data_IF_651209293359
#
_entry.id   IF_651209293359
#
_cell.length_a   1.000
_cell.length_b   1.000
_cell.length_c   1.000
_cell.angle_alpha   90.00
_cell.angle_beta   90.00
_cell.angle_gamma   90.00
#
_symmetry.space_group_name_H-M   'P 1'
#
loop_
_entity.id
_entity.type
_entity.pdbx_description
1 polymer ?
#
# COMPACT_ATOMS: atom_id res chain seq x y z
N UNK A 1 12.09 11.29 3.45
CA UNK A 1 11.92 11.39 1.50
C UNK A 1 10.59 10.92 1.72
N UNK A 2 9.96 11.11 0.55
CA UNK A 2 9.05 10.81 0.21
C UNK A 2 8.97 9.68 -0.73
N UNK A 3 8.04 8.45 -0.81
CA UNK A 3 7.64 6.98 -1.23
C UNK A 3 6.43 7.00 -1.64
N UNK A 4 6.14 6.31 -3.14
CA UNK A 4 5.50 6.12 -3.53
C UNK A 4 5.15 4.96 -3.65
N UNK A 5 4.32 4.18 -2.66
CA UNK A 5 4.21 2.87 -3.09
C UNK A 5 3.27 2.08 -4.05
N UNK A 6 3.41 1.12 -5.04
CA UNK A 6 2.68 0.87 -6.19
C UNK A 6 1.88 -0.70 -5.24
N UNK A 7 0.97 -1.01 -5.99
CA UNK A 7 -0.15 -2.24 -5.53
C UNK A 7 0.38 -3.12 -4.97
N UNK A 8 2.01 -3.89 -5.67
CA UNK A 8 2.27 -4.96 -5.12
C UNK A 8 3.53 -4.79 -3.87
N UNK A 9 3.82 -3.62 -3.61
CA UNK A 9 4.85 -3.30 -3.01
C UNK A 9 3.76 -2.96 -1.34
N UNK A 10 2.92 -2.07 -1.62
CA UNK A 10 1.55 -2.01 -1.17
C UNK A 10 1.29 -3.83 -0.26
N UNK A 11 1.01 -4.78 -0.95
CA UNK A 11 0.51 -5.77 -0.61
C UNK A 11 1.78 -6.66 0.12
N UNK A 12 3.02 -6.50 -0.21
CA UNK A 12 4.01 -7.01 0.35
C UNK A 12 4.30 -6.41 1.75
N UNK A 13 3.76 -5.41 1.95
CA UNK A 13 4.12 -4.55 3.21
C UNK A 13 3.06 -4.67 4.08
N UNK A 14 2.04 -4.85 3.66
CA UNK A 14 0.96 -5.70 4.45
C UNK A 14 0.71 -7.07 5.04
N UNK A 15 1.59 -7.77 3.95
CA UNK A 15 1.46 -9.46 4.61
C UNK A 15 2.71 -9.66 5.03
N UNK A 16 3.05 -8.76 5.41
CA UNK A 16 4.89 -9.06 5.56
C UNK A 16 5.75 -9.76 4.99
N UNK A 17 5.66 -10.06 3.70
CA UNK A 17 6.33 -10.75 2.67
C UNK A 17 7.51 -10.23 2.51
N UNK A 18 8.97 -11.13 2.58
CA UNK A 18 9.93 -10.85 2.49
C UNK A 18 10.13 -10.65 0.79
N UNK A 19 9.15 -10.65 -0.13
CA UNK A 19 9.86 -10.05 -1.62
C UNK A 19 10.25 -8.53 -1.23
N UNK A 20 9.23 -7.90 -0.56
CA UNK A 20 9.65 -6.63 0.21
C UNK A 20 11.06 -6.13 0.50
N UNK A 21 11.66 -6.69 0.39
CA UNK A 21 13.28 -6.57 0.97
C UNK A 21 13.17 -6.03 2.69
N UNK A 22 14.26 -6.22 3.05
CA UNK A 22 14.86 -5.83 4.03
C UNK A 22 15.12 -3.91 4.16
N UNK A 23 15.65 -3.73 3.11
CA UNK A 23 15.82 -1.95 2.54
C UNK A 23 14.57 -1.63 2.52
N UNK A 24 13.76 -1.70 2.02
CA UNK A 24 12.57 -1.48 1.57
C UNK A 24 11.21 -1.34 2.92
N UNK A 25 11.51 -2.46 3.80
CA UNK A 25 10.53 -2.80 4.73
C UNK A 25 11.46 -1.29 6.18
N UNK A 26 12.88 -1.17 6.31
CA UNK A 26 13.40 0.04 6.58
C UNK A 26 12.82 1.11 6.27
N UNK A 27 13.00 1.53 4.85
CA UNK A 27 12.58 2.68 4.30
C UNK A 27 10.99 2.88 4.61
N UNK A 28 9.86 2.49 4.46
CA UNK A 28 8.71 2.29 4.79
C UNK A 28 8.40 2.43 6.62
N UNK A 29 9.28 1.69 7.51
CA UNK A 29 8.91 1.41 8.85
C UNK A 29 9.53 3.09 9.23
N UNK A 30 11.01 3.82 8.60
CA UNK A 30 11.44 5.30 9.12
C UNK A 30 10.26 6.66 9.13
N UNK A 31 10.07 7.17 9.72
CA UNK A 31 8.63 8.03 10.17
C UNK A 31 8.96 9.44 10.04
N UNK A 32 10.44 9.39 9.55
CA UNK A 32 11.14 10.46 8.69
C UNK A 32 10.94 10.37 7.09
N UNK A 33 10.46 9.20 6.69
CA UNK A 33 9.67 9.09 5.30
C UNK A 33 8.19 9.18 5.44
N UNK A 34 7.73 10.22 4.45
CA UNK A 34 6.23 9.92 3.55
C UNK A 34 5.88 8.76 2.80
N UNK A 35 5.16 8.05 3.63
CA UNK A 35 5.22 6.68 2.64
C UNK A 35 3.58 7.32 2.01
N UNK A 36 3.28 6.92 0.78
CA UNK A 36 2.52 7.53 0.18
C UNK A 36 1.88 6.05 -0.61
N UNK A 37 0.36 6.23 -1.02
CA UNK A 37 -0.36 5.43 -1.97
C UNK A 37 -1.01 5.79 -2.75
N UNK A 38 -1.20 5.59 -4.41
CA UNK A 38 -2.00 6.22 -4.88
C UNK A 38 -3.71 5.13 -5.09
N UNK A 39 -4.58 6.32 -5.24
CA UNK A 39 -5.93 5.60 -5.23
C UNK A 39 -6.22 4.73 -5.88
N UNK A 40 -5.12 4.87 -7.28
CA UNK A 40 -5.03 3.85 -8.47
C UNK A 40 -4.81 2.61 -7.73
N UNK A 41 -4.00 2.31 -6.77
CA UNK A 41 -3.51 1.23 -6.59
C UNK A 41 -4.54 0.49 -5.36
N UNK A 42 -5.21 1.63 -4.64
CA UNK A 42 -6.63 1.05 -3.75
C UNK A 42 -7.46 0.10 -4.79
N UNK A 43 -7.65 1.04 -6.23
CA UNK A 43 -9.06 0.69 -6.62
C UNK A 43 -8.35 -0.70 -7.26
N UNK A 44 -6.95 -0.54 -7.84
CA UNK A 44 -6.67 -2.22 -8.50
C UNK A 44 -6.97 -2.88 -7.48
N UNK A 45 -6.36 -2.75 -6.11
CA UNK A 45 -6.74 -3.50 -5.13
C UNK A 45 -8.11 -4.15 -5.04
N UNK A 46 -9.30 -3.03 -4.85
CA UNK A 46 -10.63 -3.56 -4.60
C UNK A 46 -11.73 -4.42 -6.03
N UNK A 47 -10.89 -4.02 -7.12
CA UNK A 47 -11.37 -4.84 -8.26
C UNK A 47 -10.79 -6.15 -8.30
N UNK A 48 -9.46 -6.34 -7.97
CA UNK A 48 -8.80 -7.41 -8.16
C UNK A 48 -9.61 -8.70 -6.78
N UNK A 49 -10.02 -8.11 -5.67
CA UNK A 49 -10.90 -8.47 -4.83
C UNK A 49 -12.05 -8.96 -5.08
N UNK A 50 -13.08 -8.36 -6.03
CA UNK A 50 -14.54 -8.28 -6.13
C UNK A 50 -14.41 -9.67 -7.20
N UNK A 51 -13.12 -9.76 -8.54
CA UNK A 51 -12.90 -10.59 -9.47
C UNK A 51 -12.14 -11.68 -8.91
N UNK A 52 -12.21 -12.02 -7.33
CA UNK A 52 -11.79 -13.58 -6.74
C UNK A 52 -9.87 -13.38 -7.31
N UNK A 53 -9.43 -12.76 -7.91
CA UNK A 53 -8.20 -12.45 -8.34
C UNK A 53 -6.95 -12.04 -6.95
N UNK A 54 -7.61 -11.34 -5.84
CA UNK A 54 -6.79 -11.42 -4.59
C UNK A 54 -7.92 -12.17 -3.51
N UNK A 55 -6.69 -12.61 -2.54
CA UNK A 55 -7.44 -12.72 -1.29
C UNK A 55 -7.05 -12.15 -0.15
N UNK A 56 -7.21 -10.85 0.32
CA UNK A 56 -6.75 -10.10 1.06
C UNK A 56 -7.91 -9.24 2.12
N UNK A 57 -7.79 -9.05 3.26
CA UNK A 57 -9.14 -8.16 3.57
C UNK A 57 -8.99 -6.59 3.52
N UNK A 58 -10.04 -5.92 3.17
CA UNK A 58 -9.70 -4.80 2.63
C UNK A 58 -9.66 -4.13 3.71
N UNK A 59 -10.70 -4.84 5.09
CA UNK A 59 -10.39 -3.41 6.37
C UNK A 59 -8.97 -3.30 7.32
N UNK A 60 -8.29 -4.68 6.81
CA UNK A 60 -6.68 -4.55 6.95
C UNK A 60 -6.06 -3.58 6.20
N UNK A 61 -6.59 -3.47 5.00
CA UNK A 61 -5.68 -2.61 4.17
C UNK A 61 -5.68 -1.03 4.28
N UNK A 62 -6.74 -1.34 5.16
CA UNK A 62 -7.34 0.47 5.66
C UNK A 62 -6.93 0.43 7.19
N UNK A 63 -6.99 -0.48 7.81
CA UNK A 63 -6.01 -0.07 8.92
C UNK A 63 -5.30 -0.04 9.25
N UNK A 64 -4.14 0.05 7.99
CA UNK A 64 -2.92 1.06 8.19
C UNK A 64 -3.01 2.51 8.48
N UNK A 65 -2.71 2.55 9.71
CA UNK A 65 -3.08 3.82 10.25
C UNK A 65 -1.89 4.95 9.45
N UNK A 66 -2.62 6.02 9.02
CA UNK A 66 -1.96 6.73 8.07
C UNK A 66 -2.25 7.08 6.47
N UNK A 67 -2.56 5.62 6.00
CA UNK A 67 -2.92 5.41 4.79
C UNK A 67 -3.89 6.13 4.30
N UNK A 68 -4.56 6.93 4.80
CA UNK A 68 -6.40 7.43 4.62
C UNK A 68 -6.18 8.65 4.25
N UNK A 69 -4.67 9.41 5.37
CA UNK A 69 -3.91 10.53 5.19
C UNK A 69 -2.59 10.93 4.20
N UNK A 70 -2.64 9.68 3.67
CA UNK A 70 -1.40 9.78 2.24
C UNK A 70 -1.79 9.29 1.14
N UNK A 71 -3.01 8.85 0.88
CA UNK A 71 -3.81 8.72 -0.69
C UNK A 71 -3.62 10.12 -1.40
N UNK A 72 -2.38 9.97 -2.60
CA UNK A 72 -2.39 10.80 -3.39
C UNK A 72 -3.92 10.92 -4.62
N UNK A 73 -4.65 11.61 -4.82
CA UNK A 73 -5.80 12.01 -5.49
C UNK A 73 -5.28 11.94 -7.28
N UNK A 74 -6.12 11.69 -8.06
CA UNK A 74 -5.47 11.66 -9.50
C UNK A 74 -6.22 12.85 -9.75
N UNK A 75 -5.57 13.48 -10.50
CA UNK A 75 -6.02 15.15 -11.39
C UNK A 75 -6.10 14.48 -12.51
N UNK A 76 -7.20 14.25 -13.40
CA UNK A 76 -7.51 14.15 -14.59
C UNK A 76 -8.10 15.23 -15.24
#
# INVERSE_FOLDING_TARGET
MRFLLDTHALLWWLNDDDRLGGRMRRLIADPENDVLVSVVSLWEITVKLRIGKLDADIEDILAVRGLASSILPINI
#
